data_IF_465922528046
#
_entry.id   IF_465922528046
#
_cell.length_a   1.000
_cell.length_b   1.000
_cell.length_c   1.000
_cell.angle_alpha   90.00
_cell.angle_beta   90.00
_cell.angle_gamma   90.00
#
_symmetry.space_group_name_H-M   'P 1'
#
loop_
_entity.id
_entity.type
_entity.pdbx_description
1 polymer ?
#
# COMPACT_ATOMS: atom_id res chain seq x y z
N UNK A 1 -2.06 -15.29 16.54
CA UNK A 1 -1.97 -15.81 15.46
C UNK A 1 -0.96 -14.64 14.45
N UNK A 2 0.01 -14.25 14.02
CA UNK A 2 0.59 -13.64 13.20
C UNK A 2 0.23 -13.88 12.17
N UNK A 3 -0.48 -12.83 11.57
CA UNK A 3 -1.20 -12.44 9.72
C UNK A 3 -0.71 -13.22 8.93
N UNK A 4 -1.26 -14.16 8.06
CA UNK A 4 -0.67 -14.91 6.90
C UNK A 4 -0.74 -14.12 5.46
N UNK A 5 0.23 -13.39 5.61
CA UNK A 5 0.03 -12.22 3.97
C UNK A 5 -0.59 -13.12 2.69
N UNK A 6 -0.60 -13.82 2.30
CA UNK A 6 -0.96 -14.89 1.26
C UNK A 6 -2.62 -15.05 1.44
N UNK A 7 -2.94 -15.33 3.04
CA UNK A 7 -4.38 -15.65 2.85
C UNK A 7 -4.68 -14.34 3.32
N UNK A 8 -4.89 -13.45 3.26
CA UNK A 8 -5.21 -11.92 3.77
C UNK A 8 -4.83 -11.28 2.40
N UNK A 9 -4.31 -11.46 1.48
CA UNK A 9 -4.26 -11.30 0.10
C UNK A 9 -5.57 -11.91 -0.29
N UNK A 10 -5.32 -13.19 -0.79
CA UNK A 10 -7.04 -14.04 -1.24
C UNK A 10 -8.19 -13.51 -0.58
N UNK A 11 -7.91 -12.72 0.26
CA UNK A 11 -9.41 -12.57 1.13
C UNK A 11 -9.61 -10.81 0.49
N UNK A 12 -8.67 -10.12 0.49
CA UNK A 12 -8.54 -9.04 -0.09
C UNK A 12 -9.49 -8.63 -1.49
N UNK A 13 -8.29 -9.95 -2.33
CA UNK A 13 -9.44 -9.88 -3.59
C UNK A 13 -10.50 -10.56 -3.84
N UNK A 14 -10.79 -11.47 -3.29
CA UNK A 14 -12.27 -11.67 -3.03
C UNK A 14 -13.07 -10.93 -2.75
N UNK A 15 -12.95 -9.76 -1.68
CA UNK A 15 -14.03 -8.67 -1.23
C UNK A 15 -13.84 -7.19 -2.20
N UNK A 16 -12.69 -7.26 -3.13
CA UNK A 16 -12.74 -5.87 -3.65
C UNK A 16 -13.23 -6.53 -5.33
N UNK A 17 -13.43 -7.53 -5.41
CA UNK A 17 -13.50 -8.01 -6.25
C UNK A 17 -12.22 -8.23 -7.60
N UNK A 18 -11.48 -7.90 -7.13
CA UNK A 18 -10.21 -8.29 -7.96
C UNK A 18 -9.69 -9.78 -8.47
N UNK A 19 -10.13 -9.84 -9.85
CA UNK A 19 -10.42 -11.05 -10.41
C UNK A 19 -9.27 -11.14 -11.59
N UNK A 20 -9.08 -12.42 -12.30
CA UNK A 20 -8.29 -13.28 -12.80
C UNK A 20 -8.08 -12.39 -14.45
N UNK A 21 -9.43 -11.89 -14.66
CA UNK A 21 -9.30 -10.79 -15.35
C UNK A 21 -8.57 -9.34 -15.20
N UNK A 22 -8.71 -8.71 -14.20
CA UNK A 22 -8.19 -7.73 -13.94
C UNK A 22 -6.59 -8.13 -14.08
N UNK A 23 -6.21 -9.01 -13.27
CA UNK A 23 -4.93 -9.92 -13.47
C UNK A 23 -4.52 -9.96 -14.76
N UNK A 24 -5.09 -10.53 -15.24
CA UNK A 24 -4.68 -10.38 -17.25
C UNK A 24 -4.70 -9.23 -17.95
N UNK A 25 -5.31 -8.29 -17.38
CA UNK A 25 -5.75 -7.08 -17.98
C UNK A 25 -4.30 -6.30 -17.76
N UNK A 26 -4.14 -6.30 -16.40
CA UNK A 26 -2.60 -5.72 -15.85
C UNK A 26 -1.41 -5.64 -16.68
N UNK A 27 -1.65 -7.03 -16.71
CA UNK A 27 -0.39 -8.07 -17.45
C UNK A 27 -0.16 -7.27 -18.87
N UNK A 28 -1.24 -7.11 -19.30
CA UNK A 28 -1.38 -6.84 -20.95
C UNK A 28 -0.97 -5.26 -20.76
N UNK A 29 -0.59 -4.43 -19.92
CA UNK A 29 -0.78 -3.47 -19.81
C UNK A 29 1.01 -2.88 -19.35
N UNK A 30 1.55 -4.05 -18.42
CA UNK A 30 2.81 -4.14 -17.98
C UNK A 30 3.64 -3.42 -18.86
N UNK A 31 4.22 -3.25 -19.56
CA UNK A 31 5.14 -1.93 -20.56
C UNK A 31 4.37 -0.64 -20.38
N UNK A 32 3.47 -0.57 -20.73
CA UNK A 32 2.98 1.13 -20.24
C UNK A 32 3.20 1.23 -19.00
N UNK A 33 2.33 0.59 -18.12
CA UNK A 33 2.40 0.68 -16.54
C UNK A 33 4.49 0.93 -15.85
N UNK A 34 5.10 0.60 -16.59
CA UNK A 34 6.66 0.68 -16.32
C UNK A 34 6.95 1.83 -17.17
N UNK A 35 6.87 2.25 -18.18
CA UNK A 35 6.80 3.21 -19.19
C UNK A 35 6.38 5.03 -18.19
N UNK A 36 5.17 4.43 -17.17
CA UNK A 36 5.15 5.81 -16.69
C UNK A 36 5.22 6.07 -15.42
N UNK A 37 6.01 4.69 -14.92
CA UNK A 37 6.44 4.36 -13.37
C UNK A 37 7.04 5.80 -13.09
N UNK A 38 7.88 6.07 -13.49
CA UNK A 38 8.86 7.41 -12.87
C UNK A 38 8.19 8.53 -13.09
N UNK A 39 7.05 8.87 -14.02
CA UNK A 39 6.33 9.77 -13.53
C UNK A 39 5.50 9.66 -12.36
N UNK A 40 5.03 8.86 -11.98
CA UNK A 40 3.91 8.32 -11.12
C UNK A 40 4.79 8.85 -9.50
N UNK A 41 5.83 8.21 -9.85
CA UNK A 41 7.22 8.07 -8.82
C UNK A 41 7.04 9.80 -8.27
N UNK A 42 7.26 10.74 -9.18
CA UNK A 42 7.97 12.09 -9.38
C UNK A 42 6.34 12.93 -8.72
N UNK A 43 5.37 12.44 -9.20
CA UNK A 43 3.79 13.17 -8.81
C UNK A 43 3.97 12.90 -7.16
N UNK A 44 4.14 11.16 -6.59
CA UNK A 44 4.18 11.09 -5.27
C UNK A 44 4.86 11.60 -4.73
N UNK A 45 6.28 11.45 -4.43
CA UNK A 45 7.41 12.40 -3.78
C UNK A 45 7.15 13.76 -3.82
N UNK A 46 6.36 14.65 -4.38
CA UNK A 46 6.32 15.87 -5.07
C UNK A 46 5.39 16.59 -4.12
N UNK A 47 4.17 15.05 -3.88
CA UNK A 47 2.93 15.79 -3.41
C UNK A 47 3.45 15.56 -1.44
N UNK A 48 4.56 14.42 -1.52
CA UNK A 48 4.97 13.92 0.29
C UNK A 48 5.83 15.43 0.31
N UNK A 49 6.39 15.98 -0.26
CA UNK A 49 7.78 16.89 0.15
C UNK A 49 6.45 18.49 0.49
N UNK A 50 5.57 18.14 0.15
CA UNK A 50 4.67 19.08 1.14
C UNK A 50 4.06 19.64 1.68
N UNK A 51 4.56 18.44 3.24
CA UNK A 51 4.45 18.49 3.58
C UNK A 51 5.93 17.93 4.67
N UNK A 52 5.93 19.20 5.55
CA UNK A 52 7.27 19.20 6.57
C UNK A 52 7.84 17.78 7.17
N UNK A 53 6.95 17.36 7.39
CA UNK A 53 7.08 16.04 8.61
C UNK A 53 7.78 15.20 7.62
N UNK A 54 7.11 15.14 6.47
CA UNK A 54 7.29 14.23 5.56
C UNK A 54 8.75 14.31 4.66
N UNK A 55 9.21 15.74 4.34
CA UNK A 55 10.07 16.51 3.85
C UNK A 55 11.30 15.79 4.25
N UNK A 56 11.11 15.95 6.16
CA UNK A 56 12.20 15.78 6.74
C UNK A 56 12.55 14.54 7.07
N UNK A 57 11.99 13.36 7.13
CA UNK A 57 11.57 12.00 6.45
C UNK A 57 13.13 11.63 5.05
N UNK A 58 12.23 12.22 4.29
CA UNK A 58 12.52 11.85 2.92
C UNK A 58 13.86 12.72 2.62
N UNK A 59 14.46 13.72 3.49
CA UNK A 59 15.58 14.15 3.20
C UNK A 59 16.66 13.38 4.72
N UNK A 60 15.92 12.42 5.33
CA UNK A 60 17.09 12.62 6.67
C UNK A 60 18.32 11.79 6.23
N UNK A 61 18.34 11.60 5.08
CA UNK A 61 19.78 10.49 4.77
C UNK A 61 20.33 11.07 3.10
N UNK A 62 21.55 11.23 2.70
CA UNK A 62 21.93 11.62 1.47
C UNK A 62 21.05 10.66 0.99
N UNK A 63 20.94 11.02 -0.26
CA UNK A 63 20.61 9.76 -1.41
C UNK A 63 19.66 9.40 -1.57
N UNK A 64 18.45 9.34 -0.09
CA UNK A 64 17.57 8.48 0.51
C UNK A 64 16.89 8.49 -0.59
N UNK A 65 16.02 10.13 -0.85
CA UNK A 65 15.00 10.69 -1.97
C UNK A 65 15.13 9.33 -3.53
N UNK A 66 16.12 9.57 -3.90
CA UNK A 66 16.57 8.66 -4.99
C UNK A 66 16.47 7.16 -4.71
N UNK A 67 17.10 6.60 -4.03
CA UNK A 67 16.90 5.15 -3.14
C UNK A 67 15.37 4.62 -3.10
N UNK A 68 14.27 5.79 -2.51
CA UNK A 68 13.02 6.06 -2.76
C UNK A 68 12.32 5.43 -4.13
N UNK A 69 12.85 6.50 -4.79
CA UNK A 69 12.42 6.67 -6.01
C UNK A 69 12.26 5.33 -7.24
N UNK A 70 13.80 4.81 -7.12
CA UNK A 70 13.92 3.30 -7.53
C UNK A 70 13.01 2.39 -6.60
N UNK A 71 12.79 2.35 -5.52
CA UNK A 71 12.13 1.53 -4.47
C UNK A 71 10.47 1.36 -5.07
N UNK A 72 9.85 2.96 -5.39
CA UNK A 72 8.29 3.15 -5.64
C UNK A 72 8.46 2.97 -7.22
N UNK A 73 8.81 3.06 -8.00
CA UNK A 73 8.93 2.97 -9.65
C UNK A 73 8.56 1.05 -9.55
N UNK A 74 9.55 0.38 -8.95
CA UNK A 74 10.27 -1.23 -8.61
C UNK A 74 8.02 -1.65 -8.21
N UNK A 75 7.47 -1.03 -6.84
CA UNK A 75 6.71 -1.13 -6.43
C UNK A 75 5.47 -1.24 -7.09
N UNK A 76 5.18 0.22 -8.04
CA UNK A 76 4.36 0.47 -9.05
C UNK A 76 3.92 -0.39 -10.15
N UNK A 77 5.23 -0.78 -11.11
CA UNK A 77 5.45 -1.82 -11.79
C UNK A 77 4.92 -3.18 -11.39
N UNK A 78 5.01 -3.80 -10.45
CA UNK A 78 4.71 -4.69 -9.89
C UNK A 78 3.32 -4.43 -9.79
N UNK A 79 2.76 -3.88 -9.66
CA UNK A 79 1.05 -3.73 -9.47
C UNK A 79 0.88 -4.18 -10.32
N UNK A 80 1.79 -4.44 -11.50
CA UNK A 80 1.02 -4.48 -12.95
C UNK A 80 1.28 -6.23 -13.67
N UNK A 81 2.45 -6.80 -12.95
CA UNK A 81 2.93 -7.78 -12.98
C UNK A 81 2.88 -9.02 -12.06
N UNK A 82 2.41 -8.63 -10.59
CA UNK A 82 1.95 -9.39 -9.94
C UNK A 82 3.29 -10.32 -9.31
N UNK A 83 4.20 -10.01 -9.56
CA UNK A 83 5.65 -10.46 -9.59
C UNK A 83 5.66 -12.46 -10.01
N UNK A 84 4.40 -12.82 -9.17
CA UNK A 84 4.53 -14.21 -9.48
C UNK A 84 3.28 -14.51 -9.19
N UNK A 85 2.50 -13.85 -10.05
CA UNK A 85 1.08 -14.21 -10.48
C UNK A 85 0.30 -13.85 -9.23
N UNK A 86 0.38 -12.60 -8.35
CA UNK A 86 -0.52 -12.42 -6.92
C UNK A 86 -0.34 -13.02 -6.40
N UNK A 87 1.11 -13.86 -5.73
CA UNK A 87 1.37 -15.31 -4.97
C UNK A 87 1.71 -14.59 -3.97
N UNK A 88 2.30 -15.81 -3.18
CA UNK A 88 2.93 -15.55 -1.92
C UNK A 88 4.00 -14.39 -2.02
N UNK A 89 4.69 -14.23 -2.41
CA UNK A 89 6.10 -13.40 -2.89
C UNK A 89 5.30 -12.15 -2.69
N UNK A 90 4.56 -11.99 -3.87
CA UNK A 90 3.90 -10.43 -4.20
C UNK A 90 3.34 -9.93 -2.36
N UNK A 91 2.48 -10.73 -1.43
CA UNK A 91 2.11 -10.68 -0.47
C UNK A 91 2.98 -10.32 0.59
N UNK A 92 4.08 -11.17 0.71
CA UNK A 92 5.08 -11.32 1.55
C UNK A 92 5.65 -9.81 1.37
N UNK A 93 5.93 -9.40 0.26
CA UNK A 93 6.57 -8.39 -0.26
C UNK A 93 6.00 -7.11 0.31
N UNK A 94 4.25 -6.92 0.13
CA UNK A 94 3.40 -6.40 0.86
C UNK A 94 3.16 -5.87 1.93
N UNK A 95 3.39 -6.96 2.65
CA UNK A 95 2.99 -7.00 4.68
C UNK A 95 4.92 -6.71 5.22
N UNK A 96 5.65 -7.06 4.33
CA UNK A 96 7.11 -6.06 4.52
C UNK A 96 6.98 -4.68 4.47
N UNK A 97 6.43 -4.10 3.08
CA UNK A 97 6.51 -2.88 2.83
C UNK A 97 5.66 -2.09 4.00
N UNK A 98 4.37 -2.67 4.78
CA UNK A 98 3.88 -2.24 5.52
C UNK A 98 4.48 -2.11 7.02
N UNK A 99 5.34 -2.90 7.11
CA UNK A 99 5.99 -3.44 8.50
C UNK A 99 7.17 -2.21 8.45
N UNK A 100 7.60 -1.87 7.20
CA UNK A 100 8.47 -0.24 7.31
C UNK A 100 8.11 0.88 7.31
N UNK A 101 6.63 0.95 7.18
CA UNK A 101 5.91 2.28 7.50
C UNK A 101 5.89 2.15 8.73
N UNK A 102 5.51 0.99 9.45
CA UNK A 102 5.11 1.37 10.93
C UNK A 102 6.54 1.36 11.95
N UNK A 103 8.20 0.88 11.19
CA UNK A 103 8.92 1.30 11.95
C UNK A 103 9.70 2.28 11.64
N UNK A 104 9.29 3.50 10.45
CA UNK A 104 9.43 4.65 10.70
C UNK A 104 8.91 5.72 10.99
N UNK A 105 7.29 5.29 11.12
CA UNK A 105 6.60 5.80 12.05
C UNK A 105 5.51 6.71 11.43
N UNK A 106 5.38 5.69 9.86
CA UNK A 106 4.44 6.72 8.60
C UNK A 106 3.38 6.31 8.73
N UNK A 107 2.32 7.18 9.66
CA UNK A 107 1.25 6.94 9.74
C UNK A 107 -0.05 6.58 8.81
N UNK A 108 -1.56 5.98 9.05
CA UNK A 108 -2.02 5.98 8.00
C UNK A 108 -2.38 7.48 7.47
N UNK A 109 -2.35 8.56 7.50
CA UNK A 109 -2.78 10.16 7.43
C UNK A 109 -1.90 10.57 6.51
N UNK A 110 -0.70 9.91 6.61
CA UNK A 110 0.34 10.29 5.41
C UNK A 110 -0.02 9.47 4.19
N UNK A 111 0.03 8.26 3.81
CA UNK A 111 0.00 7.03 3.02
C UNK A 111 -1.16 6.98 2.55
N UNK A 112 -2.91 6.92 3.30
CA UNK A 112 -4.06 7.51 2.05
C UNK A 112 -4.20 8.46 1.47
N UNK A 113 -3.45 9.68 1.48
CA UNK A 113 -3.92 10.65 0.45
C UNK A 113 -2.49 10.47 -0.36
N UNK A 114 -1.42 9.74 -0.05
CA UNK A 114 0.27 9.74 -1.44
C UNK A 114 -0.41 8.69 -2.32
N UNK A 115 -1.59 7.76 -1.75
CA UNK A 115 -2.03 6.83 -2.14
C UNK A 115 -3.40 7.42 -3.45
N UNK A 116 -4.15 7.96 -2.91
CA UNK A 116 -4.96 8.80 -3.98
C UNK A 116 -4.37 9.70 -4.64
N UNK A 117 -3.06 10.18 -4.23
CA UNK A 117 -2.61 11.00 -5.75
C UNK A 117 -2.26 10.10 -6.77
N UNK A 118 -1.47 8.92 -6.39
CA UNK A 118 -0.91 8.01 -7.75
C UNK A 118 -2.29 7.64 -8.57
N UNK A 119 -3.53 7.66 -7.64
CA UNK A 119 -4.53 6.39 -8.69
C UNK A 119 -5.22 7.86 -9.04
N UNK A 120 -5.37 9.35 -8.65
CA UNK A 120 -5.70 10.31 -9.53
C UNK A 120 -4.80 10.64 -10.83
N UNK A 121 -3.17 10.61 -10.35
CA UNK A 121 -2.65 10.69 -11.57
C UNK A 121 -2.12 9.76 -12.88
N UNK A 122 -2.67 8.66 -11.91
CA UNK A 122 -2.98 7.40 -12.75
C UNK A 122 -4.23 7.40 -13.95
N UNK A 123 -5.18 7.43 -13.02
CA UNK A 123 -6.42 8.06 -13.74
C UNK A 123 -6.53 9.51 -15.01
N UNK A 124 -5.59 10.15 -14.62
CA UNK A 124 -5.14 11.73 -15.87
C UNK A 124 -4.81 11.00 -16.74
N UNK A 125 -3.74 9.83 -16.90
CA UNK A 125 -2.53 9.80 -17.88
C UNK A 125 -3.39 9.06 -18.54
N UNK A 126 -3.89 7.42 -17.92
CA UNK A 126 -4.98 6.50 -18.87
C UNK A 126 -6.04 7.63 -19.67
N UNK A 127 -6.47 8.49 -19.34
CA UNK A 127 -7.57 9.34 -20.42
C UNK A 127 -6.79 10.00 -21.26
N UNK A 128 -6.00 10.70 -20.83
CA UNK A 128 -5.34 11.07 -21.90
C UNK A 128 -4.39 10.04 -22.92
N UNK A 129 -4.43 8.97 -22.83
CA UNK A 129 -3.47 7.97 -23.38
C UNK A 129 -4.41 7.30 -24.09
N UNK A 130 -6.04 7.44 -24.12
CA UNK A 130 -7.06 6.99 -24.66
C UNK A 130 -7.28 5.41 -24.01
N UNK A 131 -6.90 4.64 -22.64
CA UNK A 131 -6.62 4.08 -22.31
C UNK A 131 -8.04 3.44 -21.78
N UNK A 132 -8.54 1.70 -21.69
CA UNK A 132 -10.13 1.46 -21.24
C UNK A 132 -9.86 2.10 -20.05
N UNK A 133 -11.37 2.05 -19.39
CA UNK A 133 -11.91 2.35 -17.99
C UNK A 133 -11.44 0.73 -17.25
N UNK A 134 -11.75 0.22 -17.49
CA UNK A 134 -11.27 -1.25 -17.13
C UNK A 134 -10.03 -0.72 -16.21
N UNK A 135 -9.02 -0.70 -17.56
CA UNK A 135 -7.40 -0.68 -16.76
C UNK A 135 -7.44 -0.02 -15.48
N UNK A 136 -8.03 1.55 -15.36
CA UNK A 136 -8.25 2.21 -14.40
C UNK A 136 -8.93 1.57 -13.43
N UNK A 137 -10.12 0.61 -13.00
CA UNK A 137 -10.91 -0.02 -12.26
C UNK A 137 -9.70 -1.03 -11.73
N UNK A 138 -9.53 -2.27 -12.40
CA UNK A 138 -8.34 -3.10 -11.79
C UNK A 138 -7.23 -2.49 -11.08
N UNK A 139 -6.09 -1.45 -11.46
CA UNK A 139 -5.63 -0.63 -10.80
C UNK A 139 -6.11 0.21 -9.78
N UNK A 140 -7.13 0.66 -9.35
CA UNK A 140 -7.81 1.09 -8.46
C UNK A 140 -7.74 -0.08 -7.38
N UNK A 141 -8.44 -1.39 -7.63
CA UNK A 141 -8.52 -2.41 -7.05
C UNK A 141 -6.99 -3.03 -6.19
N UNK A 142 -6.09 -3.07 -6.91
CA UNK A 142 -5.06 -3.35 -6.63
C UNK A 142 -4.30 -2.57 -5.79
N UNK A 143 -4.21 -1.14 -5.83
CA UNK A 143 -4.06 -0.18 -5.16
C UNK A 143 -4.74 0.06 -3.70
N UNK A 144 -5.87 -0.13 -3.65
CA UNK A 144 -6.73 -0.24 -2.25
C UNK A 144 -5.79 -1.83 -1.65
N UNK A 145 -6.06 -2.84 -2.10
CA UNK A 145 -5.18 -4.07 -1.58
C UNK A 145 -4.20 -3.98 -1.05
N UNK A 146 -3.37 -3.34 -1.82
CA UNK A 146 -1.44 -2.67 -1.22
C UNK A 146 -1.77 -1.75 -0.26
N UNK A 147 -2.62 -0.35 -0.03
CA UNK A 147 -2.81 0.20 0.87
C UNK A 147 -3.46 -0.82 1.83
N UNK A 148 -4.20 -1.59 1.89
CA UNK A 148 -4.75 -2.25 2.90
C UNK A 148 -3.67 -3.44 3.77
N UNK A 149 -2.67 -3.63 2.82
CA UNK A 149 -1.28 -4.20 3.82
C UNK A 149 -0.64 -3.32 4.80
N UNK A 150 -0.73 -1.66 4.34
CA UNK A 150 -0.01 -1.00 5.00
C UNK A 150 -0.75 -0.80 6.43
N UNK A 151 -2.07 -0.52 6.43
CA UNK A 151 -2.83 -0.33 7.22
C UNK A 151 -3.17 -1.71 8.39
N UNK A 152 -2.99 -3.08 7.68
CA UNK A 152 -3.55 -4.04 8.50
C UNK A 152 -2.07 -3.82 9.40
N UNK A 153 -0.80 -3.77 8.88
CA UNK A 153 0.50 -3.62 9.51
C UNK A 153 0.58 -3.17 10.90
N UNK A 154 -0.18 -1.88 10.82
CA UNK A 154 -0.12 -0.81 11.86
C UNK A 154 -1.09 -1.19 12.81
N UNK A 155 -2.19 -2.39 13.07
CA UNK A 155 -3.22 -2.82 13.36
C UNK A 155 -2.46 -4.04 13.91
N UNK A 156 -1.51 -5.49 13.29
CA UNK A 156 -0.97 -6.13 13.96
C UNK A 156 0.13 -6.10 14.42
N UNK A 157 1.49 -4.65 13.96
CA UNK A 157 2.08 -4.40 15.14
C UNK A 157 2.28 -4.03 16.12
N UNK A 158 1.09 -2.76 16.29
CA UNK A 158 0.78 -2.27 17.64
C UNK A 158 0.11 -3.19 18.35
N UNK A 159 -0.75 -3.95 18.02
CA UNK A 159 -1.50 -4.87 18.96
C UNK A 159 -0.35 -5.64 19.32
N UNK A 160 0.67 -6.51 18.67
CA UNK A 160 1.45 -7.47 19.09
C UNK A 160 2.49 -6.58 20.01
N UNK A 161 3.01 -5.55 19.63
CA UNK A 161 3.88 -4.54 20.94
C UNK A 161 3.20 -4.43 22.15
N UNK A 162 1.99 -4.18 22.31
CA UNK A 162 0.96 -4.03 23.54
C UNK A 162 0.84 -5.34 24.29
N UNK A 163 0.26 -6.04 23.63
CA UNK A 163 0.76 -7.06 24.13
C UNK A 163 1.23 -8.13 24.39
N UNK A 164 2.58 -7.91 24.07
CA UNK A 164 4.18 -8.20 24.47
C UNK A 164 4.69 -7.59 25.83
N UNK A 165 4.16 -6.52 25.60
CA UNK A 165 4.75 -5.44 26.64
C UNK A 165 3.59 -5.58 28.17
N UNK A 166 2.72 -5.81 27.98
CA UNK A 166 1.78 -5.67 29.23
C UNK A 166 1.57 -7.20 29.53
N UNK A 167 1.99 -8.17 28.64
CA UNK A 167 1.20 -9.91 28.74
C UNK A 167 -0.34 -9.79 28.76
N UNK A 168 -1.00 -8.98 28.19
CA UNK A 168 -2.51 -9.23 28.25
C UNK A 168 -2.98 -9.77 27.23
N UNK A 169 -4.31 -10.97 27.26
CA UNK A 169 -4.37 -11.68 26.25
C UNK A 169 -5.09 -10.63 25.22
N UNK A 170 -4.94 -11.66 23.80
CA UNK A 170 -5.84 -11.03 22.93
C UNK A 170 -7.04 -10.79 23.52
N UNK A 171 -7.64 -11.35 24.03
CA UNK A 171 -9.24 -11.64 24.63
C UNK A 171 -9.57 -10.25 25.13
N UNK A 172 -8.56 -9.73 26.23
CA UNK A 172 -8.45 -8.64 26.64
C UNK A 172 -8.62 -7.47 26.10
N UNK A 173 -7.45 -7.47 25.01
CA UNK A 173 -7.42 -5.91 24.40
C UNK A 173 -8.44 -5.91 23.50
N UNK A 174 -8.93 -6.70 22.99
CA UNK A 174 -10.06 -6.66 21.71
C UNK A 174 -11.35 -5.84 22.40
N UNK A 175 -11.59 -6.51 24.05
CA UNK A 175 -12.34 -6.07 24.69
C UNK A 175 -12.22 -4.64 25.13
N UNK A 176 -10.69 -4.41 25.49
CA UNK A 176 -10.62 -3.03 25.90
C UNK A 176 -10.54 -1.45 24.59
N UNK A 177 -10.08 -2.41 23.09
CA UNK A 177 -10.67 -1.30 22.20
C UNK A 177 -11.90 -1.30 21.98
N UNK A 178 -12.59 -2.16 21.88
CA UNK A 178 -14.52 -1.91 21.93
C UNK A 178 -15.02 -0.62 22.92
N UNK A 179 -14.56 -1.14 23.99
CA UNK A 179 -15.41 -0.57 25.05
C UNK A 179 -14.89 1.09 25.15
N UNK A 180 -13.43 1.11 24.81
CA UNK A 180 -13.05 2.88 24.48
C UNK A 180 -13.32 3.30 23.68
N UNK A 181 -13.78 2.81 22.53
CA UNK A 181 -14.39 2.92 21.56
C UNK A 181 -15.70 3.94 21.73
N UNK A 182 -16.52 3.25 22.29
CA UNK A 182 -18.14 3.03 22.95
C UNK A 182 -17.34 4.25 23.49
N UNK A 183 -16.80 4.88 24.10
CA UNK A 183 -17.15 6.03 25.67
C UNK A 183 -16.08 7.09 24.63
N UNK A 184 -15.58 7.17 23.36
CA UNK A 184 -14.92 8.41 22.24
C UNK A 184 -15.79 8.99 21.78
N UNK A 185 -16.85 8.21 21.14
CA UNK A 185 -18.34 8.80 20.58
C UNK A 185 -19.34 9.60 21.58
#
# INVERSE_FOLDING_TARGET
MSLNPYTFLQTLESRSGFTTEDKQLLKSYAEWGKTIAPEMADHFYAYLNRDEEMHTILNATEGRIHRLRDTFIQWFYEMFTGMDDWGQDYADRRWRIGLVHVQIGIGPQHVVPAMATVVQEVGNRLRADGKDQRLQDALGRICMIDLAFIEQAYVEVSSAAVLRETGWTEKLFRRLIATGAGKMS
#
